data_IF_377632954167
#
_entry.id   IF_377632954167
#
_cell.length_a   1.000
_cell.length_b   1.000
_cell.length_c   1.000
_cell.angle_alpha   90.00
_cell.angle_beta   90.00
_cell.angle_gamma   90.00
#
_symmetry.space_group_name_H-M   'P 1'
#
loop_
_entity.id
_entity.type
_entity.pdbx_description
1 polymer ?
#
# COMPACT_ATOMS: atom_id res chain seq x y z
N UNK A 1 -8.55 6.68 8.31
CA UNK A 1 -8.17 5.72 8.29
C UNK A 1 -8.85 4.43 8.42
N UNK A 2 -9.87 3.41 7.81
CA UNK A 2 -10.33 2.33 7.78
C UNK A 2 -9.10 1.08 8.47
N UNK A 3 -9.88 0.32 10.02
CA UNK A 3 -8.83 -0.80 10.17
C UNK A 3 -10.16 -1.04 11.63
N UNK A 4 -9.41 -2.21 12.03
CA UNK A 4 -9.63 -2.94 13.50
C UNK A 4 -8.53 -3.17 14.38
N UNK A 5 -8.62 -2.40 15.32
CA UNK A 5 -7.71 -3.09 16.78
C UNK A 5 -8.67 -3.47 18.28
N UNK A 6 -7.50 -4.75 18.94
CA UNK A 6 -7.85 -4.51 20.21
C UNK A 6 -8.48 -3.38 20.90
N UNK A 7 -9.38 -3.62 22.32
CA UNK A 7 -8.99 -2.52 23.51
C UNK A 7 -7.95 -2.80 24.24
N UNK A 8 -6.79 -3.56 24.06
CA UNK A 8 -5.82 -3.49 24.70
C UNK A 8 -5.03 -2.28 24.64
N UNK A 9 -3.89 -1.92 25.31
CA UNK A 9 -2.51 -1.26 25.47
C UNK A 9 -2.60 -1.22 24.54
N UNK A 10 -2.17 -1.69 23.20
CA UNK A 10 -1.49 -1.69 21.66
C UNK A 10 -2.47 -0.78 20.60
N UNK A 11 -3.38 -1.55 20.66
CA UNK A 11 -4.76 -0.61 20.20
C UNK A 11 -4.84 0.85 20.34
N UNK A 12 -4.59 0.90 22.17
CA UNK A 12 -4.54 2.73 22.63
C UNK A 12 -3.47 2.97 22.19
N UNK A 13 -1.79 2.65 22.19
CA UNK A 13 -1.04 3.75 21.43
C UNK A 13 -1.21 3.70 20.17
N UNK A 14 -1.51 2.90 19.01
CA UNK A 14 -1.72 2.75 17.84
C UNK A 14 -3.32 4.20 17.76
N UNK A 15 -3.60 4.46 18.39
CA UNK A 15 -5.20 4.75 18.47
C UNK A 15 -4.28 6.55 18.82
N UNK A 16 -3.67 6.64 19.56
CA UNK A 16 -3.33 7.24 20.35
C UNK A 16 -1.90 8.59 19.06
N UNK A 17 -1.21 7.37 18.70
CA UNK A 17 0.26 7.91 17.53
C UNK A 17 -0.94 8.40 16.51
N UNK A 18 -1.77 8.13 15.85
CA UNK A 18 -2.39 8.15 14.54
C UNK A 18 -3.34 10.22 15.36
N UNK A 19 -3.65 9.43 16.26
CA UNK A 19 -4.68 11.04 16.62
C UNK A 19 -3.09 12.26 16.76
N UNK A 20 -2.34 11.88 17.39
CA UNK A 20 -1.10 12.70 17.24
C UNK A 20 -0.53 13.41 16.57
N UNK A 21 -0.35 12.37 15.21
CA UNK A 21 -0.18 12.79 13.77
C UNK A 21 -1.64 13.64 12.96
N UNK A 22 -2.93 13.78 13.33
CA UNK A 22 -3.63 14.62 12.85
C UNK A 22 -4.55 13.49 12.26
N UNK A 23 -4.12 12.46 12.49
CA UNK A 23 -4.94 11.14 11.37
C UNK A 23 -6.34 11.30 12.36
N UNK A 24 -7.93 11.06 11.02
CA UNK A 24 -8.73 11.21 11.77
C UNK A 24 -8.96 9.44 12.14
N UNK A 25 -9.58 9.18 13.53
CA UNK A 25 -9.77 7.82 13.62
C UNK A 25 -11.02 7.22 14.12
N UNK A 26 -11.78 7.74 13.67
CA UNK A 26 -13.31 7.72 13.94
C UNK A 26 -13.76 6.21 13.00
N UNK A 27 -12.97 5.68 11.81
CA UNK A 27 -13.07 4.37 11.34
C UNK A 27 -12.34 3.19 11.93
N UNK A 28 -11.42 3.57 12.98
CA UNK A 28 -11.19 2.55 13.91
C UNK A 28 -11.68 1.89 14.93
N UNK A 29 -11.77 0.33 14.13
CA UNK A 29 -13.44 -0.48 15.08
C UNK A 29 -12.19 -0.80 16.60
N UNK A 30 -12.74 -0.71 17.73
CA UNK A 30 -12.39 -1.46 18.86
C UNK A 30 -12.92 -2.79 18.80
N UNK A 31 -12.13 -3.86 19.62
CA UNK A 31 -12.75 -5.05 19.82
C UNK A 31 -12.14 -5.19 21.18
N UNK A 32 -13.27 -5.97 21.84
CA UNK A 32 -12.80 -6.66 23.10
C UNK A 32 -12.23 -8.25 22.98
N UNK A 33 -12.55 -9.03 22.42
CA UNK A 33 -12.58 -10.63 22.03
C UNK A 33 -11.15 -10.77 21.11
N UNK A 34 -10.68 -10.32 20.22
CA UNK A 34 -9.43 -9.69 19.66
C UNK A 34 -8.13 -9.00 19.98
N UNK A 35 -6.81 -9.17 20.02
CA UNK A 35 -6.15 -8.72 20.40
C UNK A 35 -5.69 -7.73 19.09
N UNK A 36 -5.04 -6.69 19.49
CA UNK A 36 -4.25 -5.47 18.44
C UNK A 36 -3.01 -6.73 17.61
N UNK A 37 -2.56 -6.51 16.18
CA UNK A 37 -1.84 -7.87 15.51
C UNK A 37 -0.08 -6.72 16.02
N UNK A 38 0.65 -7.52 16.39
CA UNK A 38 1.68 -6.85 17.21
C UNK A 38 2.81 -8.05 15.47
N UNK A 39 3.50 -7.02 15.04
CA UNK A 39 4.82 -7.29 14.27
C UNK A 39 5.96 -7.01 15.03
N UNK A 40 7.11 -8.23 15.40
CA UNK A 40 8.41 -8.11 16.06
C UNK A 40 8.93 -8.03 14.93
N UNK A 41 10.85 -7.09 14.96
CA UNK A 41 11.34 -7.33 13.93
C UNK A 41 12.45 -7.94 14.80
N UNK A 42 13.48 -8.72 14.61
CA UNK A 42 14.41 -8.98 14.99
C UNK A 42 15.84 -9.10 13.70
N UNK A 43 16.90 -8.79 13.87
CA UNK A 43 17.75 -9.02 13.35
C UNK A 43 18.72 -10.02 13.24
N UNK A 44 19.10 -11.21 12.47
CA UNK A 44 19.91 -12.43 11.99
C UNK A 44 21.52 -12.04 12.62
N UNK A 45 22.08 -13.06 12.23
CA UNK A 45 23.75 -12.75 12.86
C UNK A 45 24.33 -12.26 11.42
N UNK A 46 23.63 -11.47 10.13
CA UNK A 46 24.00 -10.68 8.90
C UNK A 46 23.52 -9.27 8.94
N UNK A 47 22.34 -8.99 10.34
CA UNK A 47 22.33 -8.07 10.06
C UNK A 47 20.61 -7.82 9.05
N UNK A 48 19.88 -9.32 8.71
CA UNK A 48 18.85 -9.02 7.94
C UNK A 48 17.87 -9.11 8.57
N UNK A 49 16.38 -8.64 8.77
CA UNK A 49 15.57 -8.36 8.94
C UNK A 49 14.23 -9.48 9.09
N UNK A 50 14.38 -10.47 10.26
CA UNK A 50 13.48 -11.31 10.06
C UNK A 50 11.94 -10.57 10.96
N UNK A 51 11.14 -10.80 10.01
CA UNK A 51 9.44 -10.56 10.86
C UNK A 51 8.88 -11.72 11.46
N UNK A 52 8.15 -11.53 12.67
CA UNK A 52 7.34 -12.89 13.47
C UNK A 52 5.89 -11.59 13.76
N UNK A 53 5.12 -12.37 14.02
CA UNK A 53 3.86 -11.98 13.89
C UNK A 53 2.53 -12.65 14.52
N UNK A 54 2.16 -11.96 15.61
CA UNK A 54 1.47 -12.28 16.30
C UNK A 54 0.41 -11.60 16.07
N UNK A 55 -0.58 -12.62 15.22
CA UNK A 55 -2.17 -12.47 13.86
C UNK A 55 -2.79 -13.73 14.17
N UNK A 56 -2.72 -14.16 15.07
CA UNK A 56 -4.09 -15.42 14.67
C UNK A 56 -4.68 -15.97 15.69
N UNK A 57 -5.84 -15.12 15.92
CA UNK A 57 -6.13 -13.71 14.44
C UNK A 57 -5.82 -12.69 15.25
N UNK A 58 -5.49 -11.62 14.58
CA UNK A 58 -5.19 -10.25 15.01
C UNK A 58 -6.69 -9.44 14.88
N UNK A 59 -6.84 -8.74 15.49
CA UNK A 59 -7.54 -7.71 15.30
C UNK A 59 -8.26 -6.89 13.93
N UNK A 60 -7.18 -6.60 12.89
CA UNK A 60 -7.22 -6.62 11.93
C UNK A 60 -7.72 -7.67 11.07
N UNK A 61 -7.43 -8.53 10.80
CA UNK A 61 -8.18 -9.48 10.40
C UNK A 61 -9.45 -10.12 10.68
N UNK A 62 -9.69 -9.25 11.34
CA UNK A 62 -11.42 -9.58 11.49
C UNK A 62 -12.20 -8.22 11.52
N UNK A 63 -11.97 -7.23 11.05
CA UNK A 63 -12.57 -6.65 10.55
C UNK A 63 -14.02 -7.03 9.19
N UNK A 64 -14.90 -6.02 10.00
CA UNK A 64 -15.92 -6.72 8.90
C UNK A 64 -16.85 -5.41 7.94
N UNK A 65 -17.39 -5.77 6.84
CA UNK A 65 -17.94 -4.90 6.46
C UNK A 65 -18.74 -3.94 6.72
N UNK A 66 -19.70 -4.59 7.50
CA UNK A 66 -20.73 -4.07 8.36
C UNK A 66 -20.37 -2.99 9.57
N UNK A 67 -19.24 -2.87 10.11
CA UNK A 67 -18.82 -2.25 10.93
C UNK A 67 -18.07 -0.79 10.07
N UNK A 68 -18.31 -0.66 9.22
CA UNK A 68 -17.20 0.45 8.11
C UNK A 68 -18.48 1.83 8.30
N UNK A 69 -17.88 2.98 8.31
CA UNK A 69 -18.18 3.97 8.47
C UNK A 69 -17.88 4.62 6.70
N UNK A 70 -19.14 3.89 5.96
CA UNK A 70 -19.05 4.08 4.82
C UNK A 70 -18.69 5.97 4.11
N UNK A 71 -19.57 6.69 4.83
CA UNK A 71 -19.23 8.16 4.97
C UNK A 71 -17.74 8.74 4.93
N UNK A 72 -16.89 8.30 5.07
CA UNK A 72 -15.73 7.72 5.53
C UNK A 72 -14.73 8.02 4.18
N UNK A 73 -15.57 6.95 3.16
CA UNK A 73 -15.15 6.57 1.95
C UNK A 73 -15.89 7.86 1.36
N UNK A 74 -17.19 7.99 1.25
CA UNK A 74 -17.77 9.47 0.79
C UNK A 74 -16.80 10.90 0.82
N UNK A 75 -15.97 10.83 2.10
CA UNK A 75 -15.46 12.03 2.08
C UNK A 75 -14.35 11.95 1.22
N UNK A 76 -13.83 10.87 1.03
CA UNK A 76 -12.44 10.99 0.03
C UNK A 76 -12.33 11.32 -1.50
N UNK A 77 -11.04 11.14 -1.88
CA UNK A 77 -10.79 11.29 -2.70
C UNK A 77 -10.05 10.41 -3.23
N UNK A 78 -9.13 9.83 -2.79
CA UNK A 78 -8.36 8.44 -2.62
C UNK A 78 -8.61 7.25 -1.72
N UNK A 79 -8.96 6.29 -2.10
CA UNK A 79 -9.01 4.86 -1.54
C UNK A 79 -7.77 4.65 -1.98
N UNK A 80 -6.73 3.93 -0.55
CA UNK A 80 -5.68 3.24 -0.90
C UNK A 80 -6.18 1.95 0.08
N UNK A 81 -5.31 0.88 -0.28
CA UNK A 81 -5.44 -0.68 -0.01
C UNK A 81 -4.13 -1.22 -0.49
N UNK A 82 -3.68 -2.55 0.35
CA UNK A 82 -2.82 -3.41 0.37
C UNK A 82 -3.06 -5.01 0.56
N UNK A 83 -2.11 -5.60 0.43
CA UNK A 83 -2.41 -6.76 0.16
C UNK A 83 -2.88 -7.64 1.86
N UNK A 84 -2.29 -6.68 3.37
CA UNK A 84 -2.37 -6.89 3.97
C UNK A 84 -3.61 -7.44 4.92
N UNK A 85 -4.67 -6.86 4.63
CA UNK A 85 -6.27 -7.37 4.49
C UNK A 85 -6.28 -8.04 3.71
N UNK A 86 -5.75 -8.85 3.02
CA UNK A 86 -6.69 -9.69 1.86
C UNK A 86 -6.02 -11.33 2.68
N UNK A 87 -5.15 -11.51 3.39
CA UNK A 87 -4.44 -12.36 3.85
C UNK A 87 -5.73 -14.10 4.41
N UNK A 88 -6.76 -13.47 4.88
CA UNK A 88 -7.97 -14.02 5.19
C UNK A 88 -9.14 -13.30 5.90
N UNK A 89 -9.92 -13.84 6.09
CA UNK A 89 -11.48 -13.65 6.30
C UNK A 89 -11.60 -13.05 7.48
N UNK A 90 -12.59 -12.10 7.89
CA UNK A 90 -13.44 -11.48 7.03
C UNK A 90 -13.06 -10.67 6.68
N UNK A 91 -11.53 -10.35 6.50
CA UNK A 91 -10.96 -8.28 6.58
C UNK A 91 -11.37 -8.44 4.80
N UNK A 92 -10.53 -9.74 3.79
CA UNK A 92 -10.37 -10.25 2.81
C UNK A 92 -12.07 -9.45 2.01
N UNK A 93 -13.10 -9.83 2.30
CA UNK A 93 -14.24 -9.57 1.96
C UNK A 93 -14.88 -8.14 2.11
N UNK A 94 -14.38 -7.89 3.15
CA UNK A 94 -14.57 -6.72 4.22
C UNK A 94 -13.95 -5.54 2.84
N UNK A 95 -12.33 -5.77 2.38
CA UNK A 95 -11.74 -4.86 1.47
C UNK A 95 -11.86 -5.01 0.04
N UNK A 96 -12.41 -6.30 -0.27
CA UNK A 96 -13.20 -6.29 -1.71
C UNK A 96 -14.12 -5.63 -2.01
N UNK A 97 -15.17 -5.84 -0.87
CA UNK A 97 -16.69 -4.59 -0.86
C UNK A 97 -16.36 -3.27 -0.68
N UNK A 98 -15.30 -2.77 0.01
CA UNK A 98 -14.95 -1.27 0.33
C UNK A 98 -14.14 -0.65 -0.85
N UNK A 99 -13.74 -1.95 -1.99
CA UNK A 99 -12.75 -1.15 -3.25
C UNK A 99 -13.51 -1.15 -4.31
N UNK A 100 -14.98 -2.23 -4.22
CA UNK A 100 -15.96 -1.85 -4.97
C UNK A 100 -16.97 -0.56 -4.61
N UNK A 101 -17.35 -0.63 -3.60
CA UNK A 101 -18.11 1.03 -3.09
C UNK A 101 -16.84 2.12 -3.49
N UNK A 102 -16.04 2.06 -3.26
CA UNK A 102 -15.23 3.52 -3.65
C UNK A 102 -15.52 3.41 -4.83
N UNK A 103 -15.29 2.32 -5.80
CA UNK A 103 -14.97 2.76 -7.25
C UNK A 103 -16.39 3.29 -7.80
N UNK A 104 -17.63 3.04 -7.19
CA UNK A 104 -18.85 2.94 -7.41
C UNK A 104 -18.79 4.46 -7.68
N UNK A 105 -18.25 4.89 -6.33
CA UNK A 105 -18.45 6.32 -5.96
C UNK A 105 -17.74 7.17 -6.45
N UNK A 106 -16.78 7.21 -7.74
CA UNK A 106 -15.83 7.80 -8.47
C UNK A 106 -14.70 8.00 -7.50
N UNK A 107 -14.05 7.62 -6.55
CA UNK A 107 -12.68 7.53 -5.79
C UNK A 107 -12.09 7.15 -6.58
N UNK A 108 -10.40 7.79 -6.59
CA UNK A 108 -9.33 7.66 -7.11
C UNK A 108 -9.21 6.01 -6.58
N UNK A 109 -8.73 4.81 -6.85
CA UNK A 109 -8.34 3.62 -6.24
C UNK A 109 -6.47 3.81 -6.85
N UNK A 110 -5.90 3.80 -5.22
CA UNK A 110 -4.60 3.19 -5.30
C UNK A 110 -4.22 2.18 -4.44
N UNK A 111 -3.10 1.71 -4.90
CA UNK A 111 -2.87 0.02 -4.72
C UNK A 111 -1.33 -0.09 -4.14
N UNK A 112 -0.64 -0.72 -3.02
CA UNK A 112 0.36 -1.12 -2.90
C UNK A 112 0.43 -2.43 -2.73
N UNK A 113 1.13 -3.44 -3.00
CA UNK A 113 0.94 -4.92 -2.89
C UNK A 113 1.45 -5.43 -1.70
N UNK A 114 2.52 -4.67 -1.28
CA UNK A 114 2.66 -4.52 -0.03
C UNK A 114 3.36 -6.01 0.77
N UNK A 115 3.96 -7.34 -0.30
CA UNK A 115 3.53 -8.65 -0.11
C UNK A 115 4.82 -8.94 1.60
N UNK A 116 4.17 -9.72 1.99
CA UNK A 116 4.68 -9.69 3.35
C UNK A 116 4.64 -11.62 3.47
N UNK A 117 5.80 -12.16 2.76
CA UNK A 117 5.50 -13.56 2.64
C UNK A 117 4.97 -14.55 3.87
N UNK A 118 5.61 -14.46 4.93
CA UNK A 118 5.47 -14.87 5.98
C UNK A 118 3.65 -14.72 6.71
N UNK A 119 3.27 -13.93 6.09
CA UNK A 119 1.62 -13.50 6.38
C UNK A 119 0.36 -14.81 5.26
N UNK A 120 1.05 -15.76 4.53
CA UNK A 120 0.57 -16.45 3.59
C UNK A 120 0.80 -17.62 3.86
N UNK A 121 0.11 -18.48 3.65
CA UNK A 121 -0.22 -19.87 4.07
C UNK A 121 -0.26 -21.08 2.59
N UNK A 122 -0.23 -19.93 1.26
CA UNK A 122 0.39 -20.17 0.43
C UNK A 122 0.89 -19.10 -0.53
N UNK A 123 1.92 -19.09 -1.34
CA UNK A 123 2.39 -18.01 -2.02
C UNK A 123 1.61 -17.45 -3.24
N UNK A 124 0.84 -18.99 -3.75
CA UNK A 124 0.34 -18.95 -4.93
C UNK A 124 -1.44 -17.90 -4.57
N UNK A 125 -2.01 -18.38 -3.36
CA UNK A 125 -2.79 -17.13 -2.74
C UNK A 125 -2.70 -16.06 -3.14
N UNK A 126 -0.95 -15.64 -2.71
CA UNK A 126 -0.42 -14.61 -2.39
C UNK A 126 -0.92 -13.71 -3.30
N UNK A 127 -0.41 -14.15 -4.41
CA UNK A 127 -0.19 -14.23 -5.85
C UNK A 127 -1.51 -13.80 -6.53
N UNK A 128 -2.59 -14.74 -6.38
CA UNK A 128 -3.92 -14.44 -6.73
C UNK A 128 -4.19 -13.08 -6.40
N UNK A 129 -4.12 -12.40 -5.03
CA UNK A 129 -4.65 -11.59 -4.47
C UNK A 129 -3.81 -10.15 -4.50
N UNK A 130 -2.52 -10.42 -5.26
CA UNK A 130 -2.09 -9.64 -5.59
C UNK A 130 -2.31 -8.98 -6.59
N UNK A 131 -2.48 -10.06 -7.80
CA UNK A 131 -3.18 -9.61 -9.04
C UNK A 131 -4.85 -9.44 -8.94
N UNK A 132 -5.59 -9.62 -8.05
CA UNK A 132 -6.67 -9.62 -7.81
C UNK A 132 -6.63 -7.53 -7.03
N UNK A 133 -5.62 -7.24 -7.27
CA UNK A 133 -5.39 -5.83 -6.41
C UNK A 133 -5.02 -5.15 -7.87
N UNK A 134 -4.16 -5.50 -8.49
CA UNK A 134 -4.13 -4.88 -10.14
C UNK A 134 -5.12 -4.51 -10.71
N UNK A 135 -6.10 -5.43 -10.75
CA UNK A 135 -7.99 -5.79 -11.54
C UNK A 135 -8.57 -4.57 -11.00
N UNK A 136 -7.94 -3.95 -9.48
CA UNK A 136 -9.16 -2.84 -9.09
C UNK A 136 -8.09 -0.83 -9.12
N UNK A 137 -7.21 -1.54 -9.09
CA UNK A 137 -6.20 0.31 -8.79
C UNK A 137 -6.02 1.05 -10.22
N UNK A 138 -6.27 1.73 -9.93
CA UNK A 138 -5.76 3.17 -10.92
C UNK A 138 -4.59 3.34 -11.01
N UNK A 139 -4.00 3.27 -9.84
CA UNK A 139 -2.45 3.76 -9.49
C UNK A 139 -1.76 2.51 -8.49
N UNK A 140 -0.64 2.24 -9.28
CA UNK A 140 -0.06 1.38 -8.29
C UNK A 140 1.56 1.61 -8.07
N UNK A 141 1.81 1.40 -6.40
CA UNK A 141 2.97 1.31 -6.23
C UNK A 141 3.27 -0.28 -6.41
N UNK A 142 4.56 -0.60 -6.47
CA UNK A 142 5.28 -1.44 -6.42
C UNK A 142 6.47 -2.13 -6.17
N UNK A 143 7.28 -2.81 -5.40
CA UNK A 143 8.43 -3.39 -5.95
C UNK A 143 9.09 -3.59 -6.76
N UNK A 144 10.46 -3.65 -7.27
CA UNK A 144 11.15 -4.46 -8.19
C UNK A 144 11.00 -6.02 -8.12
N UNK A 145 11.17 -6.42 -6.79
CA UNK A 145 10.96 -7.53 -6.33
C UNK A 145 9.59 -8.02 -6.14
N UNK A 146 8.52 -7.04 -6.16
CA UNK A 146 7.18 -8.24 -6.18
C UNK A 146 6.96 -8.07 -7.55
N UNK A 147 7.85 -7.15 -8.64
CA UNK A 147 7.03 -7.21 -10.36
C UNK A 147 8.03 -8.87 -10.55
N UNK A 148 9.25 -8.79 -10.05
CA UNK A 148 9.89 -10.14 -10.32
C UNK A 148 8.90 -11.67 -9.94
N UNK A 149 8.15 -11.20 -8.60
CA UNK A 149 7.44 -12.80 -7.74
C UNK A 149 6.05 -13.00 -8.96
N UNK A 150 5.95 -11.29 -9.48
CA UNK A 150 4.16 -11.79 -10.33
C UNK A 150 4.41 -11.79 -11.56
N UNK A 151 5.17 -11.61 -12.48
CA UNK A 151 5.82 -11.75 -13.75
C UNK A 151 7.17 -12.40 -14.08
N UNK A 152 8.03 -12.74 -13.59
CA UNK A 152 9.36 -12.97 -14.16
C UNK A 152 9.92 -12.03 -14.67
N UNK A 153 9.55 -10.48 -14.79
CA UNK A 153 9.77 -9.38 -15.34
C UNK A 153 10.83 -8.86 -15.11
N UNK A 154 11.95 -7.84 -15.35
CA UNK A 154 12.26 -6.65 -14.80
C UNK A 154 11.71 -5.34 -14.66
N UNK A 155 12.12 -4.00 -14.12
CA UNK A 155 10.85 -3.19 -13.66
C UNK A 155 10.38 -2.07 -14.85
N UNK A 156 11.25 -2.35 -16.09
CA UNK A 156 10.74 -1.08 -17.62
C UNK A 156 9.38 -2.18 -18.17
N UNK A 157 9.67 -3.19 -18.38
CA UNK A 157 9.16 -4.74 -19.00
C UNK A 157 7.74 -4.97 -18.12
N UNK A 158 7.82 -4.65 -16.58
CA UNK A 158 6.95 -5.53 -15.84
C UNK A 158 6.02 -4.02 -15.61
N UNK A 159 6.59 -2.86 -15.50
CA UNK A 159 5.77 -1.72 -15.32
C UNK A 159 4.50 -1.68 -16.75
N UNK A 160 5.15 -1.79 -18.23
CA UNK A 160 4.59 -2.22 -19.15
C UNK A 160 3.51 -3.37 -19.20
N UNK A 161 4.17 -4.27 -18.95
CA UNK A 161 2.84 -5.33 -18.51
C UNK A 161 1.69 -4.83 -17.91
N UNK A 162 1.96 -4.17 -16.60
CA UNK A 162 1.17 -3.85 -16.08
C UNK A 162 0.04 -3.01 -16.31
N UNK A 163 0.42 -1.67 -17.26
CA UNK A 163 -0.28 -0.71 -18.48
C UNK A 163 -1.18 -1.67 -19.40
N UNK A 164 -0.37 -2.48 -19.80
CA UNK A 164 -1.16 -3.10 -21.00
C UNK A 164 -2.29 -4.38 -20.67
N UNK A 165 -2.23 -4.88 -19.40
CA UNK A 165 -2.96 -5.94 -18.70
C UNK A 165 -3.91 -6.06 -17.61
N UNK A 166 -4.11 -4.62 -17.18
CA UNK A 166 -4.70 -4.07 -16.06
C UNK A 166 -5.27 -2.56 -16.45
N UNK A 167 -6.40 -2.28 -15.93
CA UNK A 167 -6.72 -0.93 -15.80
C UNK A 167 -6.61 -0.11 -15.09
N UNK A 168 -4.84 0.16 -14.59
CA UNK A 168 -4.20 0.75 -14.32
C UNK A 168 -3.61 1.88 -15.02
N UNK A 169 -3.30 3.31 -14.54
CA UNK A 169 -3.43 4.43 -15.73
C UNK A 169 -1.83 4.88 -15.12
N UNK A 170 -1.39 4.55 -13.49
CA UNK A 170 0.29 4.86 -12.87
C UNK A 170 0.35 4.16 -12.20
N UNK A 171 2.04 3.32 -12.56
CA UNK A 171 2.53 2.67 -12.29
C UNK A 171 4.34 3.32 -11.84
N UNK A 172 4.30 3.59 -10.13
CA UNK A 172 5.24 3.08 -9.76
C UNK A 172 6.24 2.08 -9.18
N UNK A 173 7.26 1.56 -9.88
CA UNK A 173 7.96 0.90 -9.34
C UNK A 173 9.51 1.41 -8.76
N UNK A 174 9.33 1.03 -7.24
CA UNK A 174 10.35 1.13 -6.52
C UNK A 174 11.70 0.40 -6.58
N UNK A 175 12.83 0.64 -6.14
CA UNK A 175 13.85 -0.01 -6.71
C UNK A 175 15.16 0.65 -5.47
N UNK A 176 14.65 0.42 -4.30
CA UNK A 176 15.04 0.25 -3.26
C UNK A 176 16.50 1.74 -3.36
N UNK A 177 17.48 1.57 -3.00
CA UNK A 177 18.55 2.23 -2.93
C UNK A 177 18.90 3.04 -4.31
N UNK A 178 18.11 2.40 -5.83
CA UNK A 178 17.95 2.48 -7.06
C UNK A 178 17.39 3.65 -7.63
N UNK A 179 16.24 3.75 -6.77
CA UNK A 179 15.00 4.72 -6.76
C UNK A 179 13.73 4.28 -7.23
N UNK A 180 13.42 4.99 -8.29
CA UNK A 180 11.88 4.59 -8.74
C UNK A 180 11.98 4.71 -10.11
N UNK A 181 11.32 3.92 -11.32
CA UNK A 181 10.81 3.74 -12.07
C UNK A 181 9.10 4.21 -12.16
N UNK A 182 9.03 5.38 -12.88
CA UNK A 182 7.43 5.52 -13.25
C UNK A 182 6.92 5.24 -14.40
N UNK A 183 5.61 4.81 -14.66
CA UNK A 183 5.11 5.02 -16.22
C UNK A 183 4.04 4.91 -16.19
N UNK A 184 3.19 5.91 -17.09
CA UNK A 184 1.76 5.68 -17.71
C UNK A 184 1.51 5.48 -19.36
N UNK A 185 0.29 5.63 -19.61
CA UNK A 185 0.64 5.46 -20.66
C UNK A 185 1.24 6.55 -21.85
N UNK A 186 1.18 7.67 -21.58
CA UNK A 186 2.19 8.40 -22.41
C UNK A 186 3.74 8.99 -22.20
N UNK A 187 4.00 8.28 -20.76
CA UNK A 187 5.48 8.52 -20.52
C UNK A 187 6.09 7.80 -19.49
N UNK A 188 7.17 7.74 -19.29
CA UNK A 188 8.14 6.78 -18.95
C UNK A 188 9.40 7.27 -18.43
N UNK A 189 9.94 7.16 -16.97
CA UNK A 189 10.99 8.26 -16.71
C UNK A 189 12.09 6.96 -15.12
N UNK A 190 13.32 7.38 -15.06
CA UNK A 190 13.35 6.68 -13.91
C UNK A 190 13.64 8.28 -13.02
N UNK A 191 13.84 8.27 -11.69
CA UNK A 191 14.34 9.37 -10.82
C UNK A 191 15.21 8.42 -9.80
N UNK A 192 16.81 8.42 -9.52
CA UNK A 192 17.22 8.32 -8.47
C UNK A 192 17.17 8.34 -6.92
N UNK A 193 17.39 7.64 -5.96
CA UNK A 193 16.86 8.04 -4.85
C UNK A 193 18.41 8.77 -4.55
N UNK A 194 18.26 9.13 -3.57
CA UNK A 194 19.50 10.16 -2.43
C UNK A 194 20.39 9.13 -2.07
N UNK A 195 22.10 9.69 -3.02
CA UNK A 195 23.26 8.93 -2.32
C UNK A 195 23.94 9.25 -1.07
N UNK A 196 24.01 10.12 -0.72
CA UNK A 196 24.58 10.82 0.20
C UNK A 196 23.73 10.86 1.84
N UNK A 197 23.21 9.80 1.77
CA UNK A 197 22.38 9.70 3.19
C UNK A 197 22.93 8.47 3.88
N UNK A 198 22.87 8.40 4.99
CA UNK A 198 23.12 7.06 6.17
C UNK A 198 21.99 6.26 6.26
N UNK A 199 21.66 5.00 5.61
CA UNK A 199 20.48 4.92 5.76
C UNK A 199 20.77 3.76 7.42
N UNK A 200 19.61 4.08 8.20
CA UNK A 200 19.81 3.54 9.60
C UNK A 200 18.67 2.30 9.48
N UNK A 201 17.30 2.56 8.90
CA UNK A 201 16.41 1.48 8.90
C UNK A 201 15.37 2.10 7.63
N UNK A 202 15.12 1.03 6.84
CA UNK A 202 14.15 1.29 5.55
C UNK A 202 12.73 1.13 5.48
N UNK A 203 12.59 0.57 7.18
CA UNK A 203 11.21 0.35 7.70
C UNK A 203 9.82 1.56 6.96
N UNK A 204 8.98 1.56 6.32
CA UNK A 204 8.04 2.24 6.15
C UNK A 204 8.55 3.18 5.07
N UNK A 205 9.54 3.45 4.40
CA UNK A 205 10.15 3.16 3.43
C UNK A 205 9.36 3.89 1.89
N UNK A 206 8.94 2.41 1.50
CA UNK A 206 8.34 2.34 0.72
C UNK A 206 6.49 2.81 1.11
N UNK A 207 6.10 2.87 2.19
CA UNK A 207 5.08 3.27 2.52
C UNK A 207 4.63 5.24 2.62
N UNK A 208 6.00 6.02 2.84
CA UNK A 208 6.20 7.65 2.84
C UNK A 208 6.27 7.12 1.15
N UNK A 209 7.19 6.86 0.72
CA UNK A 209 7.25 7.04 -0.77
C UNK A 209 5.47 7.25 -1.29
N UNK A 210 4.76 6.43 -1.16
CA UNK A 210 3.49 6.13 -1.99
C UNK A 210 2.43 6.98 -1.46
N UNK A 211 2.65 7.11 -0.29
CA UNK A 211 1.83 8.19 0.27
C UNK A 211 1.90 9.82 -0.22
N UNK A 212 3.31 10.01 -0.01
CA UNK A 212 4.10 10.97 -0.23
C UNK A 212 3.76 11.41 -2.19
N UNK A 213 3.82 9.97 -2.93
CA UNK A 213 3.57 10.46 -4.33
C UNK A 213 1.83 10.96 -4.84
N UNK A 214 1.46 9.91 -3.82
CA UNK A 214 -0.19 9.95 -4.01
C UNK A 214 -0.43 12.17 -3.46
N UNK A 215 0.04 11.45 -2.81
CA UNK A 215 -0.15 13.75 -2.27
C UNK A 215 0.19 14.46 -3.51
N UNK A 216 1.83 14.19 -3.63
CA UNK A 216 1.72 15.35 -4.52
C UNK A 216 0.93 14.95 -5.83
N UNK A 217 0.39 13.94 -6.69
CA UNK A 217 -0.34 13.70 -7.70
C UNK A 217 -1.48 14.15 -7.44
N UNK A 218 -2.08 14.79 -6.57
CA UNK A 218 -3.23 15.49 -5.91
C UNK A 218 -3.19 16.61 -6.14
N UNK A 219 -1.95 17.09 -5.61
CA UNK A 219 -1.42 18.58 -5.85
C UNK A 219 -1.52 19.05 -7.59
N UNK A 220 -1.66 18.24 -8.58
CA UNK A 220 -1.50 18.34 -9.95
C UNK A 220 -3.23 19.11 -10.25
N UNK A 221 -3.81 18.54 -9.47
CA UNK A 221 -5.55 18.51 -10.26
C UNK A 221 -5.55 17.79 -11.67
N UNK A 222 -4.47 17.34 -11.71
CA UNK A 222 -4.87 16.27 -12.99
C UNK A 222 -4.92 14.73 -12.94
N UNK A 223 -5.51 14.32 -14.09
CA UNK A 223 -5.87 12.57 -13.94
C UNK A 223 -4.11 12.34 -13.72
N UNK A 224 -4.24 10.66 -13.38
CA UNK A 224 -2.92 9.88 -13.30
C UNK A 224 -2.28 9.78 -15.03
N UNK A 225 -3.38 9.63 -16.05
CA UNK A 225 -3.31 9.29 -17.56
C UNK A 225 -2.70 10.71 -18.10
N UNK A 226 -3.26 11.72 -17.15
CA UNK A 226 -2.82 12.76 -18.28
C UNK A 226 -1.45 13.81 -17.88
N UNK A 227 -1.02 12.86 -16.95
CA UNK A 227 0.43 13.66 -16.47
C UNK A 227 1.52 13.32 -17.58
N UNK A 228 2.63 14.48 -18.02
CA UNK A 228 3.72 14.10 -18.49
C UNK A 228 4.90 13.71 -17.78
N UNK A 229 5.78 13.57 -18.39
CA UNK A 229 7.25 12.87 -17.79
C UNK A 229 7.62 13.88 -17.04
N UNK A 230 7.32 15.16 -17.31
CA UNK A 230 8.48 16.34 -16.33
C UNK A 230 7.53 16.76 -15.02
N UNK A 231 6.27 16.50 -14.95
CA UNK A 231 4.60 16.13 -14.04
C UNK A 231 5.49 14.64 -13.28
N UNK A 232 5.52 13.97 -13.63
CA UNK A 232 5.60 12.17 -12.96
C UNK A 232 7.19 12.47 -12.33
N UNK A 233 8.21 12.92 -12.96
CA UNK A 233 9.51 13.03 -12.54
C UNK A 233 9.32 14.16 -11.49
N UNK A 234 8.91 15.12 -11.31
CA UNK A 234 8.56 15.81 -10.06
C UNK A 234 8.00 15.37 -9.06
N UNK A 235 6.82 14.66 -9.07
CA UNK A 235 6.22 13.74 -7.93
C UNK A 235 7.16 12.81 -7.66
N UNK A 236 8.14 12.12 -8.73
CA UNK A 236 8.83 10.63 -7.73
C UNK A 236 10.20 11.39 -6.96
N UNK A 237 10.30 12.56 -7.93
CA UNK A 237 11.25 13.51 -7.19
C UNK A 237 11.11 14.45 -5.52
N UNK A 238 10.38 14.26 -5.52
CA UNK A 238 9.25 14.41 -4.11
C UNK A 238 9.10 13.55 -3.12
N UNK A 239 8.73 12.73 -3.99
CA UNK A 239 8.44 11.13 -2.79
C UNK A 239 9.63 10.18 -2.86
N UNK A 240 10.67 10.56 -3.33
CA UNK A 240 12.30 9.90 -3.13
C UNK A 240 12.68 10.67 -2.30
N UNK A 241 12.66 11.90 -1.83
CA UNK A 241 13.22 12.74 -0.86
C UNK A 241 12.17 13.19 0.54
N UNK A 242 11.45 12.63 0.85
CA UNK A 242 10.32 12.41 1.71
C UNK A 242 10.76 11.48 3.28
#
# INVERSE_FOLDING_TARGET
MLGKIGTDTFGKLLTNTLRGAGIETKGLVAADDVFTTLAFVTLDANGDREFAFARKPGADTQLRFDELDLSLIDETRVFHFGTLSLTGEPARTTTYRAVAYAKAHGKLVTYDPNLRKPLWNDLNEAKEQMLWGLRQADVVKISDEEVEFLFGLGVQDGAQYILDHYPVKLVFVTCGADGCWFQNRNAGGHVDSLKDIKVVDTTGAGDIFGGSAVWKLLQTGKRPEDLDEAELTQIVSFACRA
#
